data_IF_022619817470
#
_entry.id   IF_022619817470
#
_cell.length_a   1.000
_cell.length_b   1.000
_cell.length_c   1.000
_cell.angle_alpha   90.00
_cell.angle_beta   90.00
_cell.angle_gamma   90.00
#
_symmetry.space_group_name_H-M   'P 1'
#
loop_
_entity.id
_entity.type
_entity.pdbx_description
1 polymer ?
#
# COMPACT_ATOMS: atom_id res chain seq x y z
N UNK A 1 -9.08 1.63 -7.85
CA UNK A 1 -7.62 0.58 -8.36
C UNK A 1 -6.65 0.07 -8.04
N UNK A 2 -6.56 -0.74 -8.30
CA UNK A 2 -4.83 -1.67 -7.11
C UNK A 2 -3.93 -2.26 -8.21
N UNK A 3 -3.04 -2.29 -8.02
CA UNK A 3 -1.76 -2.95 -8.79
C UNK A 3 -2.02 -4.30 -8.44
N UNK A 4 -2.14 -4.51 -7.15
CA UNK A 4 -2.12 -6.00 -6.77
C UNK A 4 -3.00 -6.06 -5.45
N UNK A 5 -3.60 -7.02 -5.12
CA UNK A 5 -4.41 -7.30 -4.42
C UNK A 5 -4.50 -8.73 -3.05
N UNK A 6 -3.92 -9.11 -2.05
CA UNK A 6 -3.80 -9.76 -1.23
C UNK A 6 -4.48 -10.42 -0.50
N UNK A 7 -5.52 -11.55 -0.67
CA UNK A 7 -6.47 -12.11 0.16
C UNK A 7 -6.31 -12.37 1.40
N UNK A 8 -7.12 -12.82 2.64
CA UNK A 8 -6.69 -13.35 3.87
C UNK A 8 -5.95 -14.24 4.43
N UNK A 9 -5.88 -15.39 2.77
CA UNK A 9 -4.92 -16.48 2.74
C UNK A 9 -3.72 -16.32 2.66
N UNK A 10 -3.71 -15.23 1.63
CA UNK A 10 -2.09 -14.74 1.64
C UNK A 10 -2.37 -14.75 -0.06
N UNK A 11 -3.17 -15.11 -0.86
CA UNK A 11 -2.97 -15.25 -2.11
C UNK A 11 -2.94 -13.70 -3.09
N UNK A 12 -2.22 -13.47 -3.89
CA UNK A 12 -1.78 -12.93 -4.89
C UNK A 12 -2.54 -12.54 -5.55
N UNK A 13 -3.36 -11.80 -5.79
CA UNK A 13 -3.90 -11.41 -7.54
C UNK A 13 -3.45 -9.78 -7.91
N UNK A 14 -3.03 -10.37 -9.10
CA UNK A 14 -2.26 -9.19 -9.89
C UNK A 14 -3.83 -8.61 -10.60
N UNK A 15 -4.07 -7.25 -10.85
CA UNK A 15 -5.36 -6.44 -11.04
C UNK A 15 -4.63 -5.58 -12.79
N UNK A 16 -3.18 -4.73 -12.07
CA UNK A 16 -2.69 -3.28 -13.23
C UNK A 16 -1.58 -3.97 -12.93
N UNK A 17 -0.81 -4.07 -13.91
CA UNK A 17 0.47 -3.80 -14.81
C UNK A 17 1.08 -2.57 -13.98
N UNK A 18 2.21 -3.29 -13.09
CA UNK A 18 3.01 -2.33 -12.75
C UNK A 18 3.53 -1.06 -13.40
N UNK A 19 3.74 -0.86 -14.32
CA UNK A 19 4.01 0.31 -15.42
C UNK A 19 3.19 0.58 -15.97
N UNK A 20 1.65 0.41 -15.31
CA UNK A 20 0.23 1.10 -15.43
C UNK A 20 0.12 1.90 -14.54
N UNK A 21 -0.79 3.56 -14.33
CA UNK A 21 -1.46 3.80 -13.52
C UNK A 21 -2.45 3.19 -12.94
N UNK A 22 -2.40 2.78 -11.72
CA UNK A 22 -3.45 2.70 -10.77
C UNK A 22 -4.24 4.04 -10.35
N UNK A 23 -5.57 4.00 -10.16
CA UNK A 23 -6.12 4.90 -9.18
C UNK A 23 -6.86 4.43 -7.55
N UNK A 24 -5.60 4.29 -6.88
CA UNK A 24 -5.55 3.59 -5.31
C UNK A 24 -6.14 5.12 -4.23
N UNK A 25 -5.31 6.35 -4.60
CA UNK A 25 -5.47 6.80 -4.10
C UNK A 25 -6.48 8.42 -4.51
N UNK A 26 -6.87 9.58 -3.63
CA UNK A 26 -7.48 10.60 -4.08
C UNK A 26 -6.58 11.60 -4.14
N UNK A 27 -6.82 12.45 -3.71
CA UNK A 27 -6.05 13.81 -3.62
C UNK A 27 -5.29 13.92 -2.26
N UNK A 28 -3.95 13.97 -2.80
CA UNK A 28 -2.95 13.04 -1.79
C UNK A 28 -1.55 13.63 -1.89
N UNK A 29 0.02 13.55 -1.10
CA UNK A 29 1.06 13.77 -1.32
C UNK A 29 1.80 13.03 -0.73
N UNK A 30 3.25 12.54 -0.91
CA UNK A 30 4.10 11.86 -0.34
C UNK A 30 5.54 12.49 -0.58
N UNK A 31 6.00 13.42 0.73
CA UNK A 31 7.53 13.65 0.98
C UNK A 31 6.69 15.04 0.99
N UNK A 32 5.89 15.86 0.28
CA UNK A 32 6.15 17.09 0.29
C UNK A 32 5.59 17.09 -1.91
N UNK A 33 5.92 16.01 -2.66
CA UNK A 33 5.79 15.92 -3.84
C UNK A 33 4.04 15.91 -4.29
N UNK A 34 4.08 16.83 -5.45
CA UNK A 34 2.76 17.20 -5.90
C UNK A 34 2.52 16.55 -6.88
N UNK A 35 2.15 15.84 -7.80
CA UNK A 35 1.94 15.12 -8.56
C UNK A 35 0.57 15.60 -9.15
N UNK A 36 0.38 16.73 -9.56
CA UNK A 36 -0.38 17.78 -10.74
C UNK A 36 -0.41 17.44 -11.54
N UNK A 37 -1.44 16.25 -12.49
CA UNK A 37 -1.53 16.09 -14.20
C UNK A 37 -2.29 17.06 -14.49
N UNK A 38 -3.33 17.56 -13.55
CA UNK A 38 -4.20 18.59 -14.63
C UNK A 38 -4.34 19.46 -13.47
N UNK A 39 -4.83 20.82 -13.80
CA UNK A 39 -4.71 22.32 -12.98
C UNK A 39 -6.36 21.99 -12.30
N UNK A 40 -7.08 21.32 -13.09
CA UNK A 40 -8.13 21.34 -12.76
C UNK A 40 -8.74 20.04 -11.89
N UNK A 41 -7.58 18.66 -11.49
CA UNK A 41 -7.87 17.68 -11.07
C UNK A 41 -6.65 17.96 -9.91
N UNK A 42 -7.06 17.97 -8.39
CA UNK A 42 -6.39 17.70 -7.22
C UNK A 42 -4.91 16.88 -7.26
N UNK A 43 -4.13 17.29 -6.70
CA UNK A 43 -2.74 15.83 -6.81
C UNK A 43 -3.11 15.04 -6.14
N UNK A 44 -2.37 13.41 -6.88
CA UNK A 44 -2.51 12.50 -6.44
C UNK A 44 -1.44 11.78 -6.47
N UNK A 45 -0.82 10.94 -5.42
CA UNK A 45 0.26 9.93 -5.70
C UNK A 45 0.43 8.76 -6.93
N UNK A 46 -0.63 8.58 -7.35
CA UNK A 46 -1.50 7.66 -8.44
C UNK A 46 -0.13 8.19 -9.71
N UNK A 47 0.37 9.37 -9.79
CA UNK A 47 0.84 9.36 -11.25
C UNK A 47 2.08 8.68 -11.06
N UNK A 48 2.72 8.40 -9.58
CA UNK A 48 4.15 7.66 -9.31
C UNK A 48 3.93 6.37 -8.30
N UNK A 49 2.98 6.15 -7.52
CA UNK A 49 2.85 5.74 -6.68
C UNK A 49 2.05 3.60 -7.30
N UNK A 50 2.82 2.63 -6.90
CA UNK A 50 2.16 1.45 -7.12
C UNK A 50 1.25 1.31 -5.72
N UNK A 51 -0.09 0.97 -5.68
CA UNK A 51 -1.10 0.67 -4.62
C UNK A 51 -1.11 -1.12 -4.41
N UNK A 52 -1.04 -1.40 -3.23
CA UNK A 52 -1.57 -2.72 -3.26
C UNK A 52 -2.85 -2.49 -1.67
N UNK A 53 -3.38 -3.62 -2.12
CA UNK A 53 -4.51 -3.61 -1.27
C UNK A 53 -4.48 -4.84 -0.47
N UNK A 54 -5.01 -4.66 1.02
CA UNK A 54 -5.22 -6.17 1.63
C UNK A 54 -6.12 -6.60 2.03
N UNK A 55 -7.31 -7.32 1.93
CA UNK A 55 -8.21 -8.08 2.03
C UNK A 55 -8.53 -7.86 3.54
N UNK A 56 -9.89 -6.69 3.52
CA UNK A 56 -10.44 -6.37 5.54
C UNK A 56 -10.91 -7.85 5.77
N UNK A 57 -10.55 -8.02 7.09
CA UNK A 57 -11.06 -9.20 7.94
C UNK A 57 -12.34 -8.82 8.18
N UNK A 58 -13.34 -9.50 8.32
CA UNK A 58 -15.15 -9.79 8.64
C UNK A 58 -15.45 -8.77 9.58
N UNK A 59 -14.63 -8.66 10.86
CA UNK A 59 -14.96 -7.45 11.57
C UNK A 59 -14.45 -6.09 11.18
N UNK A 60 -14.11 -5.96 10.16
CA UNK A 60 -13.60 -4.76 9.38
C UNK A 60 -14.09 -4.43 8.35
N UNK A 61 -15.80 -5.16 8.25
CA UNK A 61 -16.24 -4.73 7.20
C UNK A 61 -17.08 -2.66 7.10
N UNK A 62 -16.81 -2.38 8.31
CA UNK A 62 -17.24 -0.99 8.39
C UNK A 62 -15.46 -0.37 8.64
N UNK A 63 -15.87 0.72 7.06
CA UNK A 63 -14.40 1.31 7.06
C UNK A 63 -13.81 2.11 8.03
N UNK A 64 -14.67 2.62 9.19
CA UNK A 64 -14.42 3.59 10.21
C UNK A 64 -14.31 2.67 11.51
N UNK A 65 -14.48 1.59 11.50
CA UNK A 65 -14.22 0.87 12.53
C UNK A 65 -12.59 0.27 12.83
N UNK A 66 -12.13 0.09 13.92
CA UNK A 66 -10.91 -0.84 14.86
C UNK A 66 -11.13 -2.11 13.84
N UNK A 67 -10.25 -3.03 13.73
CA UNK A 67 -10.90 -4.38 13.38
C UNK A 67 -9.33 -5.16 13.87
N UNK A 68 -9.96 -6.76 13.91
CA UNK A 68 -8.44 -7.68 14.58
C UNK A 68 -7.15 -7.88 13.89
N UNK A 69 -7.18 -6.69 12.45
CA UNK A 69 -6.45 -7.21 12.04
C UNK A 69 -5.89 -8.03 11.02
N UNK A 70 -4.73 -7.85 9.66
CA UNK A 70 -4.15 -8.53 8.96
C UNK A 70 -3.65 -9.71 9.31
N UNK A 71 -3.71 -11.21 8.85
CA UNK A 71 -3.33 -12.14 8.80
C UNK A 71 -1.82 -12.45 8.90
N UNK A 72 -1.35 -13.19 9.58
CA UNK A 72 0.48 -13.90 8.94
C UNK A 72 0.53 -14.08 7.77
N UNK A 73 -0.40 -14.95 7.03
CA UNK A 73 -0.40 -15.14 5.49
C UNK A 73 -0.44 -13.70 4.95
N UNK A 74 -1.19 -12.53 5.13
CA UNK A 74 -1.83 -11.52 4.39
C UNK A 74 0.12 -10.42 4.31
N UNK A 75 0.60 -10.79 5.85
CA UNK A 75 2.06 -10.14 6.11
C UNK A 75 3.10 -10.86 5.23
N UNK A 76 3.02 -11.89 4.93
CA UNK A 76 4.14 -12.56 4.54
C UNK A 76 3.91 -12.43 2.65
N UNK A 77 2.93 -12.50 1.78
CA UNK A 77 3.05 -11.90 0.70
C UNK A 77 2.95 -10.56 0.22
N UNK A 78 2.56 -9.79 1.71
CA UNK A 78 2.56 -8.16 1.34
C UNK A 78 4.64 -8.15 1.47
N UNK A 79 5.27 -8.84 2.09
CA UNK A 79 6.62 -8.34 1.99
C UNK A 79 7.84 -9.24 0.88
N UNK A 80 6.57 -10.36 0.77
CA UNK A 80 6.95 -10.92 -0.79
C UNK A 80 6.52 -9.70 -1.99
N UNK A 81 5.58 -9.41 -2.52
CA UNK A 81 5.36 -8.49 -3.34
C UNK A 81 5.90 -6.96 -3.10
N UNK A 82 6.69 -6.33 -1.94
CA UNK A 82 7.50 -5.62 -2.26
C UNK A 82 8.55 -5.40 -2.14
N UNK A 83 9.02 -6.58 -1.43
CA UNK A 83 10.27 -7.10 -1.73
C UNK A 83 10.99 -7.15 -3.76
N UNK A 84 10.14 -7.80 -3.91
CA UNK A 84 10.23 -7.59 -5.69
C UNK A 84 9.79 -6.34 -6.08
N UNK A 85 9.06 -5.55 -6.01
CA UNK A 85 9.05 -4.41 -6.39
C UNK A 85 10.04 -3.51 -6.46
N UNK A 86 10.78 -3.32 -4.66
CA UNK A 86 12.16 -2.53 -4.72
C UNK A 86 13.17 -3.16 -5.39
N UNK A 87 13.02 -4.40 -5.75
CA UNK A 87 14.06 -4.87 -6.51
C UNK A 87 14.28 -4.61 -7.95
N UNK A 88 12.95 -4.26 -8.77
CA UNK A 88 12.00 -4.12 -9.73
C UNK A 88 12.29 -2.62 -10.27
N UNK A 89 12.51 -1.83 -9.12
CA UNK A 89 12.20 -0.19 -9.23
C UNK A 89 12.72 0.65 -8.73
N UNK A 90 13.57 -0.11 -7.86
CA UNK A 90 15.01 0.70 -7.11
C UNK A 90 14.41 1.74 -6.03
N UNK A 91 13.37 1.47 -5.58
CA UNK A 91 13.00 2.54 -3.95
C UNK A 91 13.50 1.83 -2.90
N UNK A 92 13.51 2.39 -2.05
CA UNK A 92 13.61 2.13 -0.81
C UNK A 92 12.54 1.96 0.29
N UNK A 93 12.87 0.60 1.28
CA UNK A 93 11.60 0.50 2.17
C UNK A 93 11.13 1.86 3.32
N UNK A 94 12.16 3.34 2.69
CA UNK A 94 11.21 4.29 3.54
C UNK A 94 10.01 4.75 2.67
N UNK A 95 9.65 4.51 1.93
CA UNK A 95 9.08 5.00 0.72
C UNK A 95 7.70 4.25 0.39
N UNK A 96 7.81 3.22 1.33
CA UNK A 96 6.59 2.04 1.69
C UNK A 96 5.47 3.76 2.55
N UNK A 97 4.48 3.68 1.95
CA UNK A 97 3.40 4.60 3.26
C UNK A 97 2.38 3.73 3.08
N UNK A 98 1.17 4.31 3.49
CA UNK A 98 -0.10 4.12 3.56
C UNK A 98 -1.45 5.12 3.06
N UNK A 99 -2.41 4.77 2.23
CA UNK A 99 -3.48 5.99 1.96
C UNK A 99 -3.74 7.09 3.22
N UNK A 100 -3.83 6.21 4.72
CA UNK A 100 -3.99 7.43 5.91
C UNK A 100 -2.92 8.29 6.06
N UNK A 101 -1.75 7.96 5.73
CA UNK A 101 -0.37 8.64 5.81
C UNK A 101 -0.22 9.72 4.31
N UNK A 102 -0.94 9.80 3.47
CA UNK A 102 -0.76 10.38 2.08
C UNK A 102 -1.99 11.46 1.49
N UNK A 103 -2.87 10.85 1.79
CA UNK A 103 -4.36 11.42 1.99
C UNK A 103 -4.17 12.82 2.56
N UNK A 104 -4.83 14.24 1.57
CA UNK A 104 -5.24 14.92 1.92
C UNK A 104 -6.34 15.47 2.37
N UNK A 105 -7.37 14.41 1.31
CA UNK A 105 -8.53 14.88 1.27
C UNK A 105 -9.61 14.54 2.41
N UNK A 106 -9.17 13.80 3.13
CA UNK A 106 -9.96 13.49 4.52
C UNK A 106 -10.96 12.04 3.92
N UNK A 107 -10.19 11.75 2.97
CA UNK A 107 -11.42 10.38 2.28
C UNK A 107 -10.98 8.96 3.03
N UNK A 108 -9.57 8.79 2.99
CA UNK A 108 -9.00 7.69 3.03
C UNK A 108 -8.22 7.09 4.56
N UNK A 109 -8.79 6.52 5.53
CA UNK A 109 -8.58 6.44 6.68
C UNK A 109 -7.97 4.80 6.74
N UNK A 110 -7.59 4.30 6.06
CA UNK A 110 -7.19 3.25 5.94
C UNK A 110 -5.51 2.83 5.86
N UNK A 111 -5.15 1.68 5.72
CA UNK A 111 -5.03 0.19 6.50
C UNK A 111 -5.59 0.87 8.14
N UNK A 112 -6.29 0.19 8.25
CA UNK A 112 -7.24 0.53 9.98
C UNK A 112 -6.21 -0.63 10.54
N UNK A 113 -5.59 -1.12 11.76
CA UNK A 113 -5.34 -2.12 12.40
C UNK A 113 -3.94 -2.56 11.85
N UNK A 114 -2.88 -1.90 10.61
CA UNK A 114 -2.35 -2.39 10.22
C UNK A 114 -0.84 -2.55 11.16
N UNK A 115 -0.05 -3.37 11.53
CA UNK A 115 0.92 -3.46 12.09
C UNK A 115 2.59 -3.33 11.46
N UNK A 116 3.05 -2.66 11.46
CA UNK A 116 3.87 -2.17 11.17
C UNK A 116 5.32 -3.40 11.81
N UNK A 117 5.44 -3.13 12.64
CA UNK A 117 6.61 -4.49 13.22
C UNK A 117 5.95 -5.89 12.72
N UNK A 118 4.84 -6.48 12.26
CA UNK A 118 4.64 -7.66 11.56
C UNK A 118 5.60 -7.41 10.08
N UNK A 119 5.51 -6.17 9.51
CA UNK A 119 5.52 -5.87 8.04
C UNK A 119 7.26 -5.83 8.25
N UNK A 120 7.92 -5.53 9.32
CA UNK A 120 9.72 -4.60 9.15
C UNK A 120 10.35 -6.25 9.23
N UNK A 121 9.49 -7.05 10.38
CA UNK A 121 10.28 -8.06 10.77
C UNK A 121 10.78 -9.13 9.32
N UNK A 122 9.69 -8.78 8.83
CA UNK A 122 9.62 -10.11 7.40
C UNK A 122 10.47 -9.31 6.03
N UNK A 123 10.36 -7.77 6.23
CA UNK A 123 11.25 -7.05 5.06
C UNK A 123 12.54 -7.53 5.72
N UNK A 124 13.10 -7.24 7.03
CA UNK A 124 14.30 -7.73 7.37
C UNK A 124 14.98 -9.10 6.72
N UNK A 125 14.01 -9.82 7.92
CA UNK A 125 14.43 -11.42 6.99
C UNK A 125 14.85 -11.50 5.21
N UNK A 126 14.08 -10.83 4.43
CA UNK A 126 14.24 -10.73 3.52
C UNK A 126 15.11 -9.89 3.18
N UNK A 127 15.81 -9.39 3.86
CA UNK A 127 17.32 -8.24 3.67
C UNK A 127 16.73 -7.37 2.80
N UNK A 128 15.85 -6.81 3.04
CA UNK A 128 15.80 -5.14 2.02
C UNK A 128 15.88 -4.23 3.47
N UNK A 129 15.73 -4.30 4.52
CA UNK A 129 15.72 -3.39 5.88
C UNK A 129 17.28 -3.05 6.22
N UNK A 130 17.77 -4.17 5.98
CA UNK A 130 19.34 -5.09 6.55
C UNK A 130 20.11 -5.41 5.43
N UNK A 131 20.78 -4.14 4.63
CA UNK A 131 21.72 -5.41 3.64
C UNK A 131 23.07 -5.52 4.04
#
# INVERSE_FOLDING_TARGET
SYHTVIGLNGKIVDLVDPLNRAYGAGYSAFLGEWAVTNPKIRGSVNNFALHLSLETPGDGANSRSIHSGYSSAQYDSLALVLTDWINRFGFTPAAITTHRHVDLGGERGDPRSFDWDELQTRLAALKVLCP
#
